data_IF_515768230592
#
_entry.id   IF_515768230592
#
_cell.length_a   1.000
_cell.length_b   1.000
_cell.length_c   1.000
_cell.angle_alpha   90.00
_cell.angle_beta   90.00
_cell.angle_gamma   90.00
#
_symmetry.space_group_name_H-M   'P 1'
#
loop_
_entity.id
_entity.type
_entity.pdbx_description
1 polymer ?
#
# COMPACT_ATOMS: atom_id res chain seq x y z
N UNK A 1 -2.60 1.30 -40.77
CA UNK A 1 -1.71 2.22 -39.22
C UNK A 1 -2.99 1.96 -38.37
N UNK A 2 -2.67 0.88 -37.54
CA UNK A 2 -4.07 0.94 -35.80
C UNK A 2 -3.45 2.09 -35.11
N UNK A 3 -4.53 2.89 -35.08
CA UNK A 3 -4.54 3.94 -33.90
C UNK A 3 -3.90 3.46 -32.90
N UNK A 4 -2.84 3.56 -31.89
CA UNK A 4 -2.24 3.84 -31.07
C UNK A 4 -3.64 4.51 -30.08
N UNK A 5 -3.98 3.49 -29.51
CA UNK A 5 -4.72 4.03 -28.14
C UNK A 5 -4.54 4.77 -26.79
N UNK A 6 -3.93 5.69 -26.90
CA UNK A 6 -3.86 6.46 -25.52
C UNK A 6 -4.69 6.11 -24.56
N UNK A 7 -5.34 5.31 -23.81
CA UNK A 7 -5.77 4.69 -22.64
C UNK A 7 -5.30 6.21 -21.62
N UNK A 8 -5.85 6.84 -20.94
CA UNK A 8 -5.13 7.92 -20.20
C UNK A 8 -5.14 6.52 -19.03
N UNK A 9 -3.70 6.85 -17.70
CA UNK A 9 -3.58 6.06 -17.33
C UNK A 9 -4.65 6.10 -15.88
N UNK A 10 -5.22 4.41 -15.77
CA UNK A 10 -5.72 4.59 -14.69
C UNK A 10 -5.28 4.87 -13.42
N UNK A 11 -6.19 5.80 -12.71
CA UNK A 11 -5.99 7.05 -11.64
C UNK A 11 -6.21 5.94 -10.38
N UNK A 12 -5.19 5.13 -10.06
CA UNK A 12 -5.95 4.14 -8.64
C UNK A 12 -6.67 5.12 -7.91
N UNK A 13 -7.78 4.82 -7.10
CA UNK A 13 -8.15 5.55 -6.17
C UNK A 13 -8.21 4.33 -5.10
N UNK A 14 -7.51 4.82 -3.59
CA UNK A 14 -7.24 4.40 -2.71
C UNK A 14 -8.16 3.73 -2.11
N UNK A 15 -8.90 2.62 -1.36
CA UNK A 15 -10.10 2.23 -0.78
C UNK A 15 -9.40 2.39 0.60
N UNK A 16 -10.44 2.78 1.82
CA UNK A 16 -10.21 2.95 2.97
C UNK A 16 -9.09 2.20 3.79
N UNK A 17 -9.21 0.86 3.33
CA UNK A 17 -8.39 -0.05 3.86
C UNK A 17 -6.93 0.46 3.16
N UNK A 18 -6.42 0.34 2.14
CA UNK A 18 -5.30 1.15 1.43
C UNK A 18 -4.35 2.54 2.49
N UNK A 19 -5.02 3.36 2.57
CA UNK A 19 -4.91 4.10 3.66
C UNK A 19 -4.67 3.56 4.68
N UNK A 20 -5.17 2.92 5.56
CA UNK A 20 -4.76 2.23 6.79
C UNK A 20 -3.81 1.69 7.13
N UNK A 21 -3.28 0.35 5.45
CA UNK A 21 -2.05 -0.14 5.80
C UNK A 21 -1.08 1.09 5.67
N UNK A 22 -0.92 2.15 4.72
CA UNK A 22 0.09 2.96 4.41
C UNK A 22 0.44 3.80 5.51
N UNK A 23 -0.86 3.94 6.36
CA UNK A 23 -0.12 4.25 7.73
C UNK A 23 0.34 3.48 8.98
N UNK A 24 -0.03 2.33 8.77
CA UNK A 24 0.49 1.51 9.34
C UNK A 24 2.20 1.17 8.98
N UNK A 25 2.34 1.45 7.98
CA UNK A 25 3.45 1.22 7.22
C UNK A 25 4.71 2.56 7.46
N UNK A 26 4.05 3.32 7.41
CA UNK A 26 4.28 4.86 7.91
C UNK A 26 5.28 4.93 9.22
N UNK A 27 4.35 4.49 10.17
CA UNK A 27 4.46 4.35 11.76
C UNK A 27 6.24 3.96 12.11
N UNK A 28 6.28 2.90 11.12
CA UNK A 28 7.66 2.17 11.50
C UNK A 28 8.73 2.16 10.24
N UNK A 29 9.96 2.84 10.67
CA UNK A 29 11.07 2.69 9.38
C UNK A 29 11.54 1.12 9.15
N UNK A 30 10.44 0.97 7.88
CA UNK A 30 10.66 -0.55 7.87
C UNK A 30 9.83 -1.59 8.54
N UNK A 31 8.18 -1.74 8.33
CA UNK A 31 7.24 -2.52 8.87
C UNK A 31 7.27 -3.83 8.06
N UNK A 32 7.44 -4.74 8.92
CA UNK A 32 7.18 -6.37 8.50
C UNK A 32 5.34 -6.66 7.88
N UNK A 33 4.98 -6.76 6.84
CA UNK A 33 3.67 -7.36 6.66
C UNK A 33 3.02 -8.00 7.75
N UNK A 34 3.50 -9.13 8.47
CA UNK A 34 2.90 -9.58 9.83
C UNK A 34 2.82 -8.26 10.67
N UNK A 35 3.60 -7.56 10.76
CA UNK A 35 2.95 -6.39 11.99
C UNK A 35 1.54 -5.45 11.02
N UNK A 36 1.94 -5.61 9.96
CA UNK A 36 0.78 -4.85 9.19
C UNK A 36 -0.69 -5.54 9.53
N UNK A 37 -0.60 -6.62 9.58
CA UNK A 37 -1.38 -7.87 9.78
C UNK A 37 -2.34 -7.24 10.95
N UNK A 38 -0.68 -7.57 11.82
CA UNK A 38 -0.97 -7.16 13.16
C UNK A 38 -1.93 -6.00 13.84
N UNK A 39 -1.72 -5.16 13.32
CA UNK A 39 -1.56 -3.35 13.82
C UNK A 39 -3.59 -3.53 13.27
N UNK A 40 -3.95 -4.27 11.90
CA UNK A 40 -5.09 -4.07 11.68
C UNK A 40 -6.10 -4.90 12.06
N UNK A 41 -6.12 -5.68 12.95
CA UNK A 41 -6.73 -6.97 13.69
C UNK A 41 -6.87 -6.54 14.85
N UNK A 42 -8.32 -6.25 15.26
CA UNK A 42 -9.30 -7.38 14.24
C UNK A 42 -10.39 -6.47 13.49
N UNK A 43 -9.98 -5.52 12.89
CA UNK A 43 -10.78 -4.15 12.66
C UNK A 43 -11.02 -4.80 10.87
N UNK A 44 -10.06 -5.39 10.16
CA UNK A 44 -9.80 -6.10 9.11
C UNK A 44 -9.36 -7.43 9.30
N UNK A 45 -9.81 -8.77 8.47
CA UNK A 45 -9.56 -9.82 7.93
C UNK A 45 -7.96 -9.89 7.46
N UNK A 46 -7.51 -10.39 7.83
CA UNK A 46 -5.83 -11.06 7.45
C UNK A 46 -5.94 -10.96 6.36
N UNK A 47 -6.86 -11.58 5.21
CA UNK A 47 -6.49 -12.09 3.71
C UNK A 47 -7.29 -10.42 2.72
N UNK A 48 -7.73 -9.52 3.82
CA UNK A 48 -7.99 -8.05 3.41
C UNK A 48 -6.95 -7.50 3.30
N UNK A 49 -6.02 -7.58 4.79
CA UNK A 49 -5.15 -6.67 4.57
C UNK A 49 -3.97 -7.10 3.77
N UNK A 50 -3.74 -8.45 3.51
CA UNK A 50 -2.28 -9.22 2.64
C UNK A 50 -3.26 -9.17 1.28
N UNK A 51 -4.46 -8.66 0.81
CA UNK A 51 -5.03 -8.18 -0.43
C UNK A 51 -4.11 -6.93 -0.67
N UNK A 52 -4.76 -5.95 0.27
CA UNK A 52 -4.65 -4.73 0.05
C UNK A 52 -3.16 -4.55 0.09
N UNK A 53 -2.33 -4.79 0.71
CA UNK A 53 -0.61 -4.75 0.23
C UNK A 53 -0.58 -5.06 -0.88
N UNK A 54 -0.94 -5.93 -1.05
CA UNK A 54 -0.25 -6.63 -2.40
C UNK A 54 -1.00 -5.83 -3.71
N UNK A 55 -2.01 -4.75 -3.71
CA UNK A 55 -2.68 -3.78 -4.68
C UNK A 55 -1.25 -2.55 -4.26
N UNK A 56 -0.86 -2.36 -3.32
CA UNK A 56 -0.30 -1.18 -2.95
C UNK A 56 1.14 -1.17 -3.39
N UNK A 57 1.51 -2.55 -3.55
CA UNK A 57 2.99 -3.31 -3.99
C UNK A 57 2.85 -2.94 -5.71
N UNK A 58 1.72 -3.59 -6.13
CA UNK A 58 1.42 -3.33 -7.74
C UNK A 58 1.28 -2.24 -8.13
N UNK A 59 0.66 -1.12 -7.20
CA UNK A 59 0.19 0.55 -7.51
C UNK A 59 1.59 1.23 -7.22
N UNK A 60 2.96 0.62 -6.59
CA UNK A 60 3.94 1.53 -6.45
C UNK A 60 3.85 2.76 -5.32
N UNK A 61 2.90 2.06 -4.36
CA UNK A 61 2.68 2.95 -3.34
C UNK A 61 3.79 1.99 -1.78
N UNK A 62 3.86 1.08 -2.02
CA UNK A 62 4.82 0.32 -1.08
C UNK A 62 6.11 -0.45 -1.75
N UNK A 63 7.21 -0.45 -1.28
CA UNK A 63 8.11 -1.44 -1.88
C UNK A 63 8.32 -2.65 -1.00
N UNK A 64 8.54 -3.89 -1.32
CA UNK A 64 8.67 -4.79 -0.50
C UNK A 64 10.13 -5.29 -0.80
N UNK A 65 10.93 -5.37 0.12
CA UNK A 65 12.17 -6.16 0.10
C UNK A 65 12.09 -7.55 1.04
N UNK A 66 12.69 -8.54 0.84
CA UNK A 66 13.14 -9.77 1.59
C UNK A 66 14.12 -9.17 2.15
N UNK A 67 14.03 -9.34 3.91
CA UNK A 67 14.81 -9.08 4.94
C UNK A 67 14.44 -10.52 5.33
N UNK A 68 15.65 -11.08 5.67
CA UNK A 68 16.60 -12.55 6.50
C UNK A 68 15.36 -13.50 6.56
N UNK A 69 14.10 -13.68 7.15
CA UNK A 69 12.72 -14.35 7.04
C UNK A 69 11.36 -13.57 7.07
N UNK A 70 11.41 -12.31 6.47
CA UNK A 70 9.71 -11.38 6.72
C UNK A 70 10.25 -11.18 5.23
N UNK A 71 8.67 -10.49 5.04
CA UNK A 71 8.90 -8.96 3.51
C UNK A 71 8.93 -8.04 4.35
N UNK A 72 9.94 -7.19 4.45
CA UNK A 72 9.55 -5.89 5.00
C UNK A 72 9.27 -4.66 3.81
N UNK A 73 8.10 -4.02 4.49
CA UNK A 73 7.44 -2.80 3.56
C UNK A 73 7.81 -1.82 3.95
N UNK A 74 8.42 -0.67 3.11
CA UNK A 74 8.63 0.49 2.96
C UNK A 74 7.64 1.68 1.95
N UNK A 75 7.60 2.86 2.68
CA UNK A 75 6.53 3.35 2.05
C UNK A 75 7.22 4.11 0.76
N UNK A 76 7.00 4.50 -0.23
CA UNK A 76 7.48 4.79 -1.42
C UNK A 76 7.34 6.98 -1.37
N UNK A 77 7.61 7.29 -2.53
CA UNK A 77 7.30 8.88 -2.48
C UNK A 77 5.83 8.67 -2.89
N UNK A 78 5.59 8.13 -3.71
CA UNK A 78 4.28 8.08 -3.84
C UNK A 78 2.92 7.49 -2.79
N UNK A 79 3.37 6.76 -2.05
CA UNK A 79 2.48 6.56 -1.43
C UNK A 79 2.19 7.49 -0.09
N UNK A 80 3.81 8.26 0.68
CA UNK A 80 3.77 9.08 1.52
C UNK A 80 3.24 9.83 0.99
N UNK A 81 3.07 10.20 -0.52
CA UNK A 81 1.70 11.83 -1.03
C UNK A 81 0.15 11.46 -0.90
N UNK A 82 0.30 9.77 -1.03
CA UNK A 82 -1.29 9.43 -1.22
C UNK A 82 -2.22 9.43 0.44
N UNK A 83 -1.22 8.98 1.22
CA UNK A 83 -1.07 9.34 2.55
C UNK A 83 -1.38 10.49 3.15
N UNK A 84 -0.70 11.26 2.92
CA UNK A 84 -0.89 12.61 2.79
C UNK A 84 -2.27 13.47 2.47
N UNK A 85 -2.66 13.05 1.50
CA UNK A 85 -3.81 13.56 0.75
C UNK A 85 -5.12 13.19 1.42
N UNK A 86 -4.73 11.90 1.98
CA UNK A 86 -6.14 11.18 2.61
C UNK A 86 -6.03 12.09 4.23
N UNK A 87 -4.85 12.32 4.82
CA UNK A 87 -4.74 13.32 5.87
C UNK A 87 -5.87 14.91 5.66
N UNK A 88 -5.46 15.27 4.59
CA UNK A 88 -6.36 16.62 4.53
C UNK A 88 -7.44 16.82 4.24
N UNK A 89 -8.22 15.96 3.87
CA UNK A 89 -9.48 15.36 3.51
C UNK A 89 -10.33 14.77 4.99
#
# INVERSE_FOLDING_TARGET
>A
MEAISFKPPEVFVPDPIHIRVLSAVSDKQGCQIGHVVQQLLPEHGESSVRSAVRVLLSKGCLDGGKSSSAIALRLTSKGRILLQKAAVN
#
